data_IF_608478677156
#
_entry.id   IF_608478677156
#
_cell.length_a   1.000
_cell.length_b   1.000
_cell.length_c   1.000
_cell.angle_alpha   90.00
_cell.angle_beta   90.00
_cell.angle_gamma   90.00
#
_symmetry.space_group_name_H-M   'P 1'
#
loop_
_entity.id
_entity.type
_entity.pdbx_description
1 polymer ?
#
# COMPACT_ATOMS: atom_id res chain seq x y z
N UNK A 1 5.15 7.23 3.03
CA UNK A 1 4.33 7.30 4.31
C UNK A 1 3.33 6.68 4.99
N UNK A 2 3.60 6.52 6.20
CA UNK A 2 3.07 5.51 6.81
C UNK A 2 2.40 6.26 8.32
N UNK A 3 1.46 7.40 8.39
CA UNK A 3 0.86 7.60 9.23
C UNK A 3 -0.62 7.18 8.96
N UNK A 4 -1.05 7.20 10.57
CA UNK A 4 -2.48 7.39 10.67
C UNK A 4 -3.64 8.39 9.28
N UNK A 5 -4.51 6.93 8.32
CA UNK A 5 -5.19 8.30 7.28
C UNK A 5 -6.09 9.54 8.04
N UNK A 6 -5.95 9.36 9.40
CA UNK A 6 -7.04 10.57 9.45
C UNK A 6 -5.66 12.19 9.34
N UNK A 7 -4.26 11.66 9.06
CA UNK A 7 -3.40 12.37 9.18
C UNK A 7 -2.79 12.78 7.67
N UNK A 8 -2.88 11.84 6.98
CA UNK A 8 -2.90 11.81 5.65
C UNK A 8 -2.27 12.73 4.76
N UNK A 9 -3.78 13.36 4.62
CA UNK A 9 -4.21 14.90 3.43
C UNK A 9 -2.82 16.11 4.18
N UNK A 10 -3.21 16.33 5.74
CA UNK A 10 -1.86 17.49 6.10
C UNK A 10 -0.79 17.24 6.46
N UNK A 11 -0.11 16.23 6.21
CA UNK A 11 1.08 15.72 5.94
C UNK A 11 1.63 15.59 4.46
N UNK A 12 0.86 15.13 3.79
CA UNK A 12 1.33 15.18 2.32
C UNK A 12 1.63 16.82 1.90
N UNK A 13 0.96 17.38 2.27
CA UNK A 13 0.34 18.82 1.99
C UNK A 13 1.68 20.31 2.65
N UNK A 14 1.74 19.28 4.05
CA UNK A 14 3.21 20.00 4.32
C UNK A 14 4.74 19.21 4.13
N UNK A 15 4.70 18.28 3.32
CA UNK A 15 5.81 17.43 2.83
C UNK A 15 5.55 17.97 1.00
N UNK A 16 4.87 18.37 0.69
CA UNK A 16 5.00 18.64 -0.31
C UNK A 16 6.18 19.20 -1.23
N UNK A 17 6.68 20.53 -0.98
CA UNK A 17 7.80 21.20 -1.55
C UNK A 17 9.11 20.37 -1.47
N UNK A 18 9.41 19.44 -0.43
CA UNK A 18 10.26 18.69 -0.41
C UNK A 18 10.36 17.11 -0.93
N UNK A 19 9.18 16.76 -1.70
CA UNK A 19 8.65 15.62 -2.07
C UNK A 19 8.76 15.85 -4.00
N UNK A 20 9.02 16.86 -4.15
CA UNK A 20 9.61 17.20 -6.18
C UNK A 20 10.36 16.44 -6.22
N UNK A 21 10.12 15.90 -7.60
CA UNK A 21 10.86 15.29 -8.26
C UNK A 21 11.04 13.43 -7.76
N UNK A 22 10.03 12.82 -6.39
CA UNK A 22 10.70 11.74 -5.83
C UNK A 22 10.09 10.93 -6.73
N UNK A 23 9.31 9.80 -5.67
CA UNK A 23 8.79 8.62 -5.84
C UNK A 23 8.48 8.56 -4.26
N UNK A 24 6.88 8.65 -3.64
CA UNK A 24 6.31 8.65 -2.67
C UNK A 24 5.79 6.91 -2.45
N UNK A 25 6.34 6.17 -1.99
CA UNK A 25 5.54 5.15 -1.40
C UNK A 25 4.67 5.15 -0.20
N UNK A 26 3.77 5.08 -0.54
CA UNK A 26 2.11 5.20 0.21
C UNK A 26 1.64 4.17 0.61
N UNK A 27 1.83 3.29 1.88
CA UNK A 27 1.29 2.36 2.60
C UNK A 27 0.08 2.89 3.68
N UNK A 28 -0.32 3.67 3.56
CA UNK A 28 -1.59 4.31 4.09
C UNK A 28 -3.33 3.64 3.42
N UNK A 29 -3.55 3.60 4.50
CA UNK A 29 -4.95 2.61 4.41
C UNK A 29 -6.37 3.40 5.23
N UNK A 30 -7.52 3.46 3.99
CA UNK A 30 -8.29 4.23 4.89
C UNK A 30 -9.08 3.25 5.65
N UNK A 31 -9.33 2.81 6.78
CA UNK A 31 -9.89 2.13 7.33
C UNK A 31 -11.33 2.80 8.04
N UNK A 32 -12.29 2.16 8.44
CA UNK A 32 -13.24 2.76 9.31
C UNK A 32 -13.00 2.64 10.52
N UNK A 33 -12.57 3.91 11.47
CA UNK A 33 -11.77 3.52 12.53
C UNK A 33 -13.22 2.94 13.83
N UNK A 34 -14.29 2.79 13.30
CA UNK A 34 -15.39 2.24 13.83
C UNK A 34 -15.58 0.67 13.47
N UNK A 35 -15.36 0.05 13.07
CA UNK A 35 -15.23 -1.45 12.04
C UNK A 35 -14.37 -1.35 11.27
N UNK A 36 -12.79 -1.72 11.63
CA UNK A 36 -11.50 -1.61 10.45
C UNK A 36 -11.50 -2.87 9.96
N UNK A 37 -12.61 -4.08 9.71
CA UNK A 37 -12.97 -4.96 8.73
C UNK A 37 -13.66 -4.65 7.49
N UNK A 38 -13.90 -3.14 7.48
CA UNK A 38 -14.94 -2.12 6.57
C UNK A 38 -14.20 -1.52 5.59
N UNK A 39 -14.28 -1.65 4.55
CA UNK A 39 -13.52 -0.64 3.47
C UNK A 39 -13.97 1.18 3.80
N UNK A 40 -13.56 1.77 3.81
CA UNK A 40 -14.16 3.50 3.96
C UNK A 40 -13.34 4.02 3.28
N UNK A 41 -13.03 3.62 1.64
CA UNK A 41 -12.08 4.64 0.87
C UNK A 41 -12.54 6.27 0.57
N UNK A 42 -11.93 7.38 0.45
CA UNK A 42 -12.13 8.76 0.22
C UNK A 42 -12.70 8.74 -1.33
N UNK A 43 -13.37 9.80 -1.22
CA UNK A 43 -14.14 10.26 -2.03
C UNK A 43 -13.05 10.36 -3.81
N UNK A 44 -11.71 10.53 -3.83
CA UNK A 44 -10.61 9.86 -4.33
C UNK A 44 -10.88 8.72 -5.10
N UNK A 45 -11.31 7.77 -3.96
CA UNK A 45 -11.05 6.31 -4.56
C UNK A 45 -10.42 5.65 -3.62
N UNK A 46 -9.11 6.00 -3.04
CA UNK A 46 -7.78 5.63 -2.17
C UNK A 46 -7.00 6.64 -1.92
N UNK A 47 -6.53 6.20 -0.38
CA UNK A 47 -5.41 6.99 -0.09
C UNK A 47 -4.28 7.81 -1.53
N UNK A 48 -3.83 6.46 -1.92
CA UNK A 48 -2.58 6.74 -2.94
C UNK A 48 -3.49 7.91 -3.91
N UNK A 49 -4.40 7.78 -4.50
CA UNK A 49 -5.25 8.70 -5.07
C UNK A 49 -5.30 9.91 -4.74
N UNK A 50 -5.77 10.25 -3.34
CA UNK A 50 -5.84 11.19 -2.56
C UNK A 50 -4.01 11.80 -2.68
N UNK A 51 -3.62 11.10 -2.78
CA UNK A 51 -2.03 11.45 -2.21
C UNK A 51 -1.69 12.47 -3.32
N UNK A 52 -1.66 11.11 -4.92
CA UNK A 52 -1.68 11.79 -6.00
C UNK A 52 -2.04 13.30 -6.43
N UNK A 53 -3.38 13.44 -6.21
CA UNK A 53 -3.95 14.84 -6.29
C UNK A 53 -3.07 15.84 -5.51
N UNK A 54 -2.66 15.50 -3.97
CA UNK A 54 -2.43 16.26 -3.09
C UNK A 54 -1.21 17.14 -3.60
N UNK A 55 -0.30 15.98 -4.44
CA UNK A 55 0.82 16.31 -4.70
C UNK A 55 1.04 16.97 -6.01
N UNK A 56 0.19 16.35 -6.85
CA UNK A 56 0.63 16.78 -8.18
C UNK A 56 1.39 15.84 -9.21
N UNK A 57 1.63 16.24 -10.01
CA UNK A 57 2.20 15.40 -11.09
C UNK A 57 3.56 15.22 -10.98
N UNK A 58 4.48 16.53 -10.21
CA UNK A 58 5.50 16.06 -9.84
C UNK A 58 6.14 15.00 -8.72
N UNK A 59 5.29 14.43 -7.95
CA UNK A 59 5.81 13.55 -7.20
C UNK A 59 4.68 11.97 -8.12
N UNK A 60 5.35 11.10 -8.02
CA UNK A 60 5.60 9.54 -8.12
C UNK A 60 4.55 8.76 -7.06
N UNK A 61 3.17 9.00 -7.21
CA UNK A 61 2.67 8.07 -5.74
C UNK A 61 2.40 6.57 -6.58
N UNK A 62 3.17 5.91 -5.37
CA UNK A 62 3.18 4.75 -5.97
C UNK A 62 2.73 3.55 -4.16
N UNK A 63 1.55 3.34 -4.47
CA UNK A 63 0.87 2.18 -3.70
C UNK A 63 1.34 0.69 -3.12
N UNK A 64 1.99 0.38 -1.79
CA UNK A 64 2.72 -0.83 -1.75
C UNK A 64 2.45 -1.01 -0.44
N UNK A 65 2.63 -2.46 -0.02
CA UNK A 65 2.93 -2.71 1.45
C UNK A 65 1.35 -3.21 2.03
N UNK A 66 0.40 -2.47 1.57
CA UNK A 66 -0.45 -2.47 2.55
C UNK A 66 -1.27 -3.68 2.57
N UNK A 67 -1.02 -5.14 2.21
CA UNK A 67 -1.64 -6.43 2.23
C UNK A 67 -0.58 -6.94 3.62
N UNK A 68 0.81 -6.60 4.16
CA UNK A 68 1.46 -7.49 4.50
C UNK A 68 1.68 -6.74 6.15
N UNK A 69 1.36 -7.63 7.29
CA UNK A 69 1.40 -6.76 8.66
C UNK A 69 2.91 -6.62 9.01
N UNK A 70 3.20 -5.29 9.63
CA UNK A 70 4.18 -4.94 10.51
C UNK A 70 4.97 -5.78 11.20
N UNK A 71 4.29 -6.30 12.12
CA UNK A 71 4.64 -7.27 13.00
C UNK A 71 5.73 -8.73 12.59
N UNK A 72 5.14 -8.87 11.18
CA UNK A 72 5.84 -9.90 10.04
C UNK A 72 7.01 -9.26 9.65
N UNK A 73 6.71 -7.63 9.33
CA UNK A 73 8.13 -7.50 8.79
C UNK A 73 9.35 -7.39 9.79
N UNK A 74 9.19 -7.01 10.97
CA UNK A 74 10.01 -7.33 11.98
C UNK A 74 10.54 -8.40 12.41
N UNK A 75 10.41 -9.62 12.03
CA UNK A 75 10.54 -11.00 12.52
C UNK A 75 11.76 -10.88 11.44
N UNK A 76 12.42 -11.73 11.90
CA UNK A 76 13.63 -12.80 10.81
C UNK A 76 13.19 -14.02 10.40
N UNK A 77 11.95 -14.34 9.97
CA UNK A 77 11.16 -14.96 9.21
C UNK A 77 10.75 -14.79 8.18
N UNK A 78 10.28 -15.87 7.47
CA UNK A 78 9.98 -15.62 6.18
C UNK A 78 9.08 -15.13 5.99
N UNK A 79 8.33 -14.34 5.11
CA UNK A 79 6.84 -13.72 4.87
C UNK A 79 6.66 -14.48 3.86
N UNK A 80 5.60 -15.18 3.86
CA UNK A 80 5.19 -15.76 3.85
C UNK A 80 3.49 -15.03 2.57
N UNK A 81 3.88 -13.77 2.06
CA UNK A 81 3.09 -12.64 1.49
C UNK A 81 3.80 -11.98 0.24
N UNK A 82 2.80 -12.33 -0.64
CA UNK A 82 3.27 -11.34 -2.23
C UNK A 82 2.62 -10.03 -1.99
N UNK A 83 3.31 -9.14 -2.10
CA UNK A 83 3.57 -7.31 -2.43
C UNK A 83 2.79 -7.05 -3.97
N UNK A 84 1.79 -6.34 -3.80
CA UNK A 84 0.88 -5.59 -4.80
C UNK A 84 1.84 -4.16 -4.85
N UNK A 85 2.14 -3.71 -6.02
CA UNK A 85 2.68 -2.54 -6.45
C UNK A 85 1.48 -1.83 -7.66
N UNK A 86 1.19 -1.09 -7.42
CA UNK A 86 0.60 0.06 -8.13
C UNK A 86 0.13 1.83 -8.28
N UNK A 87 0.36 2.35 -9.08
CA UNK A 87 0.64 3.64 -9.03
C UNK A 87 1.76 4.25 -9.87
N UNK A 88 1.82 5.26 -9.84
CA UNK A 88 3.10 6.16 -10.46
C UNK A 88 3.28 5.45 -12.08
N UNK A 89 4.36 5.97 -12.78
CA UNK A 89 4.76 5.49 -14.17
C UNK A 89 5.18 4.17 -14.14
N UNK A 90 5.00 3.28 -14.91
CA UNK A 90 6.25 2.20 -14.71
C UNK A 90 7.47 1.91 -14.20
N UNK A 91 8.60 3.32 -14.35
CA UNK A 91 9.80 3.28 -13.76
C UNK A 91 9.97 3.32 -12.15
N UNK A 92 8.72 4.23 -11.94
CA UNK A 92 8.67 4.11 -10.51
C UNK A 92 8.31 3.37 -9.56
N UNK A 93 6.99 2.52 -10.17
CA UNK A 93 6.78 0.97 -9.66
C UNK A 93 7.65 0.19 -9.94
N UNK A 94 8.97 -0.23 -10.93
CA UNK A 94 10.23 -0.91 -11.23
C UNK A 94 11.19 -0.72 -9.99
N UNK A 95 10.78 0.91 -9.80
CA UNK A 95 11.74 0.89 -8.08
C UNK A 95 11.78 0.36 -7.45
N UNK A 96 10.14 0.48 -6.92
CA UNK A 96 9.23 -0.27 -6.32
C UNK A 96 9.84 -1.27 -5.77
N UNK A 97 9.33 -2.09 -6.73
CA UNK A 97 9.46 -3.87 -6.99
C UNK A 97 10.99 -3.91 -6.42
N UNK A 98 12.06 -3.18 -7.16
CA UNK A 98 13.46 -3.47 -6.52
C UNK A 98 12.99 -3.26 -5.20
N UNK A 99 12.85 -2.27 -4.21
CA UNK A 99 12.75 -1.91 -2.57
C UNK A 99 12.19 -3.37 -2.62
N UNK A 100 11.20 -4.06 -2.74
CA UNK A 100 10.07 -5.19 -2.44
C UNK A 100 11.29 -6.05 -2.32
N UNK A 101 12.06 -6.52 -3.63
CA UNK A 101 12.73 -7.77 -3.56
C UNK A 101 13.99 -7.98 -2.28
N UNK A 102 14.87 -6.05 -2.45
CA UNK A 102 15.54 -6.10 -1.64
C UNK A 102 15.49 -6.32 -0.06
N UNK A 103 14.23 -5.98 0.43
CA UNK A 103 13.55 -6.37 1.43
C UNK A 103 13.25 -7.94 1.84
N UNK A 104 13.84 -9.09 0.50
CA UNK A 104 13.52 -10.37 0.76
C UNK A 104 11.97 -10.85 0.30
N UNK A 105 11.39 -9.81 -0.11
CA UNK A 105 9.30 -10.02 -0.58
C UNK A 105 9.71 -10.43 -1.94
N UNK A 106 8.51 -10.83 -2.25
CA UNK A 106 8.21 -11.18 -3.84
C UNK A 106 6.89 -10.07 -3.86
N UNK A 107 7.25 -9.22 -4.91
CA UNK A 107 6.21 -7.68 -5.65
C UNK A 107 5.87 -8.15 -6.74
N UNK A 108 4.79 -8.07 -7.34
CA UNK A 108 4.02 -8.00 -8.60
C UNK A 108 3.34 -6.18 -8.91
N UNK A 109 3.31 -6.10 -10.17
CA UNK A 109 3.37 -4.83 -10.52
C UNK A 109 1.69 -5.03 -10.58
N UNK A 110 0.97 -3.85 -9.75
CA UNK A 110 -0.75 -4.34 -10.22
C UNK A 110 -1.05 -3.04 -11.19
N UNK A 111 -0.02 -2.72 -11.72
CA UNK A 111 -0.58 -1.58 -12.84
C UNK A 111 -0.79 -0.15 -11.81
N UNK A 112 -1.77 0.85 -13.03
CA UNK A 112 -2.11 2.02 -12.73
C UNK A 112 -2.52 2.65 -10.89
N UNK A 113 -2.60 3.71 -10.77
CA UNK A 113 -3.01 4.09 -9.79
C UNK A 113 -4.18 3.92 -8.97
N UNK A 114 -5.40 3.46 -10.05
CA UNK A 114 -7.05 3.14 -9.95
C UNK A 114 -6.85 1.62 -9.53
N UNK A 115 -5.93 1.16 -9.75
CA UNK A 115 -6.09 -0.51 -8.53
C UNK A 115 -5.87 -0.37 -7.29
N UNK A 116 -5.19 0.82 -5.93
CA UNK A 116 -4.97 0.88 -5.30
C UNK A 116 -6.07 1.19 -4.41
N UNK A 117 -7.43 1.73 -5.07
CA UNK A 117 -8.40 1.14 -4.29
C UNK A 117 -8.88 -0.02 -3.98
N UNK A 118 -8.47 -1.48 -4.84
CA UNK A 118 -8.37 -2.95 -4.74
C UNK A 118 -7.46 -3.07 -3.52
N UNK A 119 -6.17 -2.91 -3.51
CA UNK A 119 -4.82 -2.70 -2.55
C UNK A 119 -5.38 -2.59 -1.15
N UNK A 120 -5.22 -1.52 -1.23
CA UNK A 120 -5.85 -0.60 0.35
C UNK A 120 -6.99 -1.29 0.51
N UNK A 121 -7.91 -1.52 -0.12
CA UNK A 121 -9.28 -2.58 0.45
C UNK A 121 -9.29 -3.92 0.90
N UNK A 122 -8.05 -4.85 0.18
CA UNK A 122 -7.76 -6.31 1.18
C UNK A 122 -7.24 -5.86 1.83
N UNK A 123 -6.33 -4.73 2.79
CA UNK A 123 -6.51 -4.63 4.64
C UNK A 123 -7.12 -5.05 5.57
N UNK A 124 -8.39 -4.67 4.93
CA UNK A 124 -9.70 -4.65 5.81
C UNK A 124 -9.91 -6.28 5.24
N UNK A 125 -10.30 -6.79 4.64
CA UNK A 125 -10.35 -8.62 4.14
C UNK A 125 -9.49 -9.28 5.15
N UNK A 126 -7.82 -9.07 4.91
CA UNK A 126 -7.13 -9.75 5.77
C UNK A 126 -7.28 -9.55 7.06
N UNK A 127 -7.29 -8.08 7.79
CA UNK A 127 -7.68 -8.20 9.25
C UNK A 127 -9.34 -9.05 9.38
N UNK A 128 -9.94 -8.86 8.70
CA UNK A 128 -11.38 -9.77 9.06
C UNK A 128 -10.88 -11.18 9.04
N UNK A 129 -10.30 -11.79 8.22
CA UNK A 129 -9.87 -13.27 7.98
C UNK A 129 -8.89 -13.61 9.63
N UNK A 130 -7.88 -12.76 9.76
CA UNK A 130 -7.19 -12.73 11.45
C UNK A 130 -8.00 -12.84 12.09
N UNK A 131 -9.16 -12.26 12.23
CA UNK A 131 -9.87 -12.41 13.68
C UNK A 131 -10.92 -13.53 13.43
N UNK A 132 -11.45 -13.56 12.50
CA UNK A 132 -12.29 -15.11 12.20
C UNK A 132 -11.47 -15.91 12.76
N UNK A 133 -10.53 -15.91 11.85
CA UNK A 133 -9.75 -17.71 11.67
C UNK A 133 -9.01 -17.98 12.87
N UNK A 134 -8.68 -16.34 13.85
CA UNK A 134 -7.67 -16.24 14.88
C UNK A 134 -6.04 -16.92 14.22
N UNK A 135 -5.68 -16.44 13.46
CA UNK A 135 -4.56 -15.94 12.68
C UNK A 135 -3.58 -14.49 12.95
N UNK A 136 -2.60 -14.59 13.22
CA UNK A 136 -1.64 -13.24 13.80
C UNK A 136 -1.59 -12.39 12.15
N UNK A 137 -1.54 -13.02 11.35
CA UNK A 137 -0.66 -12.30 9.93
C UNK A 137 -1.57 -13.46 8.58
N UNK A 138 -2.94 -13.48 7.91
CA UNK A 138 -2.67 -13.47 6.97
C UNK A 138 -2.45 -12.53 5.53
N UNK A 139 -1.83 -13.03 4.68
CA UNK A 139 -0.86 -12.51 3.75
C UNK A 139 -2.41 -12.87 2.16
N UNK A 140 -1.29 -12.72 1.04
CA UNK A 140 -2.01 -13.03 -0.64
C UNK A 140 -0.95 -13.70 -1.13
N UNK A 141 -1.38 -14.94 -2.07
CA UNK A 141 -0.47 -15.09 -2.86
C UNK A 141 -0.36 -15.56 -4.34
N UNK A 142 -0.41 -14.70 -5.10
CA UNK A 142 -0.66 -14.51 -6.66
C UNK A 142 0.34 -16.04 -7.26
N UNK A 143 -0.99 -16.43 -7.91
CA UNK A 143 -0.73 -18.36 -8.26
C UNK A 143 -0.75 -18.28 -9.95
N UNK A 144 -0.39 -19.18 -10.37
CA UNK A 144 -0.29 -19.45 -11.66
C UNK A 144 0.52 -18.87 -12.66
N UNK A 145 1.26 -17.90 -12.36
CA UNK A 145 2.43 -16.71 -13.28
C UNK A 145 3.81 -17.74 -12.86
N UNK A 146 4.44 -17.99 -13.92
CA UNK A 146 5.72 -18.58 -14.18
C UNK A 146 6.57 -17.59 -14.36
N UNK A 147 7.91 -17.96 -13.68
CA UNK A 147 8.79 -16.68 -13.25
C UNK A 147 10.06 -16.85 -14.55
#
# INVERSE_FOLDING_TARGET
ITVPFAAHAETLTALKPALEGKVLIDVVVPLNPAKVTRVSMPPEGSAAQQAQKILGEGVQVVAAFHNVSYESLLKDEEVACDILVCGGNKDARRQVLGLVHDAGLLGWDAGPIENAMVVEGLTSILIGINIQYKVPSAGIKITGVRR
#
